data_IF_468528932518
#
_entry.id   IF_468528932518
#
_cell.length_a   1.000
_cell.length_b   1.000
_cell.length_c   1.000
_cell.angle_alpha   90.00
_cell.angle_beta   90.00
_cell.angle_gamma   90.00
#
_symmetry.space_group_name_H-M   'P 1'
#
loop_
_entity.id
_entity.type
_entity.pdbx_description
1 polymer ?
#
# COMPACT_ATOMS: atom_id res chain seq x y z
N UNK A 1 10.91 -22.93 0.71
CA UNK A 1 9.98 -22.35 1.06
C UNK A 1 9.66 -21.13 0.33
N UNK A 2 8.75 -20.79 -0.87
CA UNK A 2 9.11 -19.54 -1.55
C UNK A 2 7.81 -18.64 -0.88
N UNK A 3 8.72 -17.49 -0.36
CA UNK A 3 8.05 -15.96 0.52
C UNK A 3 6.52 -15.56 -0.74
N UNK A 4 5.60 -15.63 -0.07
CA UNK A 4 4.92 -15.23 -1.11
C UNK A 4 4.50 -13.53 0.04
N UNK A 5 4.41 -13.02 -1.21
CA UNK A 5 3.78 -11.80 -1.06
C UNK A 5 2.28 -11.12 -1.81
N UNK A 6 1.88 -10.55 -0.65
CA UNK A 6 0.16 -10.19 -0.97
C UNK A 6 0.81 -8.70 -1.36
N UNK A 7 -0.52 -8.01 -2.17
CA UNK A 7 -0.71 -6.74 -2.74
C UNK A 7 -1.96 -6.56 -1.74
N UNK A 8 -2.16 -5.85 -0.62
CA UNK A 8 -3.11 -5.48 -0.10
C UNK A 8 -3.17 -3.77 -0.09
N UNK A 9 -4.90 -3.25 -0.38
CA UNK A 9 -5.45 -1.91 -0.59
C UNK A 9 -6.12 -1.69 0.14
N UNK A 10 -5.22 -0.82 1.20
CA UNK A 10 -6.53 -0.34 2.34
C UNK A 10 -7.19 0.98 2.19
N UNK A 11 -8.63 0.82 2.42
CA UNK A 11 -9.46 1.97 2.72
C UNK A 11 -9.71 2.53 3.42
N UNK A 12 -8.53 3.99 3.62
CA UNK A 12 -8.78 4.98 4.27
C UNK A 12 -10.09 5.31 5.57
N UNK A 13 -11.03 5.70 4.72
CA UNK A 13 -12.29 6.33 5.11
C UNK A 13 -13.32 4.84 6.03
N UNK A 14 -13.01 3.62 5.40
CA UNK A 14 -13.85 2.60 5.68
C UNK A 14 -13.45 1.94 6.89
N UNK A 15 -11.92 1.79 6.57
CA UNK A 15 -10.93 1.30 7.58
C UNK A 15 -10.84 -0.24 7.01
N UNK A 16 -11.56 -0.66 5.70
CA UNK A 16 -11.66 -2.38 5.31
C UNK A 16 -10.01 -1.88 4.33
N UNK A 17 -9.62 -3.37 4.34
CA UNK A 17 -8.62 -3.80 3.28
C UNK A 17 -9.03 -4.84 2.23
N UNK A 18 -8.54 -4.94 1.05
CA UNK A 18 -8.78 -5.74 0.11
C UNK A 18 -7.45 -6.48 0.24
N UNK A 19 -7.65 -7.75 -0.59
CA UNK A 19 -6.33 -8.63 -0.93
C UNK A 19 -6.73 -8.45 -2.56
N UNK A 20 -5.54 -8.18 -3.04
CA UNK A 20 -5.32 -8.09 -5.06
C UNK A 20 -4.91 -9.37 -5.82
N UNK A 21 -3.69 -9.52 -5.35
CA UNK A 21 -2.79 -10.59 -5.88
C UNK A 21 -1.82 -11.24 -5.16
N UNK A 22 -1.28 -12.21 -5.42
CA UNK A 22 -0.09 -13.03 -4.80
C UNK A 22 1.21 -12.69 -5.79
N UNK A 23 2.43 -13.04 -5.06
CA UNK A 23 3.66 -12.06 -5.78
C UNK A 23 4.95 -12.99 -5.24
N UNK A 24 6.13 -13.24 -5.98
CA UNK A 24 6.81 -14.25 -5.50
C UNK A 24 8.20 -12.89 -4.73
N UNK A 25 7.59 -11.94 -4.47
CA UNK A 25 8.61 -10.88 -3.83
C UNK A 25 8.04 -9.76 -3.55
N UNK A 26 8.36 -8.66 -2.40
CA UNK A 26 8.07 -7.46 -2.19
C UNK A 26 8.41 -6.48 -3.51
N UNK A 27 9.31 -6.37 -4.22
CA UNK A 27 9.83 -5.84 -5.02
C UNK A 27 9.01 -6.27 -6.34
N UNK A 28 8.23 -7.39 -6.81
CA UNK A 28 7.66 -7.58 -7.73
C UNK A 28 6.14 -7.05 -7.53
N UNK A 29 5.96 -7.03 -6.38
CA UNK A 29 4.52 -6.55 -5.93
C UNK A 29 4.56 -5.05 -6.24
N UNK A 30 5.67 -4.17 -5.34
CA UNK A 30 5.70 -2.77 -5.40
C UNK A 30 5.24 -2.68 -7.16
N UNK A 31 6.61 -2.80 -7.73
CA UNK A 31 6.97 -2.30 -9.16
C UNK A 31 5.40 -2.88 -9.91
N UNK A 32 5.06 -4.18 -9.54
CA UNK A 32 3.69 -4.29 -10.69
C UNK A 32 2.88 -3.05 -10.33
N UNK A 33 2.33 -2.15 -9.38
CA UNK A 33 1.35 -1.37 -9.47
C UNK A 33 2.03 0.17 -9.74
N UNK A 34 3.27 -0.19 -10.32
CA UNK A 34 3.89 1.45 -10.80
C UNK A 34 3.41 2.11 -11.79
N UNK A 35 2.99 3.65 -11.40
CA UNK A 35 1.98 3.92 -12.30
C UNK A 35 0.60 3.62 -13.01
N UNK A 36 0.16 2.43 -11.98
CA UNK A 36 -1.52 2.03 -12.02
C UNK A 36 -2.40 2.74 -11.83
N UNK A 37 -3.11 2.93 -12.82
CA UNK A 37 -4.45 3.58 -12.59
C UNK A 37 -5.77 3.48 -12.18
N UNK A 38 -5.53 1.90 -12.00
CA UNK A 38 -7.13 0.61 -11.71
C UNK A 38 -7.89 1.36 -10.58
N UNK A 39 -7.29 2.14 -9.36
CA UNK A 39 -7.73 2.59 -8.15
C UNK A 39 -7.77 4.13 -8.31
N UNK A 40 -7.39 4.86 -9.16
CA UNK A 40 -7.51 6.13 -9.55
C UNK A 40 -6.17 6.91 -9.54
N UNK A 41 -5.94 8.15 -8.85
CA UNK A 41 -4.51 9.05 -9.26
C UNK A 41 -3.57 8.35 -7.96
N UNK A 42 -2.62 7.89 -8.42
CA UNK A 42 -1.80 7.41 -7.68
C UNK A 42 -0.87 8.50 -6.98
N UNK A 43 -0.55 9.17 -6.03
CA UNK A 43 0.02 10.27 -5.42
C UNK A 43 1.47 10.46 -6.05
N UNK A 44 2.13 11.63 -5.93
CA UNK A 44 3.02 11.67 -6.11
C UNK A 44 3.66 12.34 -4.68
N UNK A 45 4.82 12.80 -4.79
CA UNK A 45 6.02 13.14 -3.87
C UNK A 45 5.52 14.69 -3.20
N UNK A 46 6.09 15.60 -2.48
CA UNK A 46 5.75 17.11 -2.53
C UNK A 46 6.28 17.53 -3.44
N UNK A 47 7.48 17.17 -4.46
CA UNK A 47 7.81 17.85 -5.30
C UNK A 47 6.62 17.35 -6.38
N UNK A 48 6.29 16.75 -6.53
CA UNK A 48 5.03 16.25 -7.76
C UNK A 48 6.27 15.08 -8.53
N UNK A 49 6.71 14.15 -8.23
CA UNK A 49 7.26 13.40 -8.56
C UNK A 49 6.71 11.86 -8.12
N UNK A 50 6.95 10.75 -8.80
CA UNK A 50 6.54 9.28 -8.29
C UNK A 50 7.20 8.77 -7.50
N UNK A 51 6.66 8.49 -6.36
CA UNK A 51 7.35 7.82 -5.29
C UNK A 51 8.21 6.80 -5.99
N UNK A 52 8.99 7.23 -5.29
CA UNK A 52 10.33 5.91 -5.53
C UNK A 52 10.77 4.91 -3.95
N UNK A 53 11.62 4.36 -3.86
CA UNK A 53 12.17 3.07 -3.25
C UNK A 53 12.33 3.97 -1.73
N UNK A 54 13.06 4.89 -1.82
CA UNK A 54 13.87 5.62 -0.81
C UNK A 54 12.47 6.86 -0.39
N UNK A 55 11.62 6.45 -0.56
CA UNK A 55 9.94 7.44 0.06
C UNK A 55 10.22 7.00 1.54
N UNK A 56 10.34 8.27 2.57
CA UNK A 56 9.97 7.93 3.93
C UNK A 56 8.71 7.06 4.86
N UNK A 57 7.90 7.18 3.61
CA UNK A 57 6.57 6.33 4.31
C UNK A 57 6.52 5.21 4.17
N UNK A 58 6.92 4.64 4.66
CA UNK A 58 6.68 2.33 4.84
C UNK A 58 6.86 2.45 6.26
N UNK A 59 6.03 1.26 6.19
CA UNK A 59 6.13 -0.26 7.18
C UNK A 59 7.21 0.22 7.82
N UNK A 60 7.23 -0.20 9.18
CA UNK A 60 8.88 -0.77 10.05
C UNK A 60 9.02 -1.86 9.48
N UNK A 61 10.11 -1.77 8.98
CA UNK A 61 10.77 -3.32 7.91
C UNK A 61 10.71 -3.50 6.72
N UNK A 62 9.88 -2.72 6.33
CA UNK A 62 9.29 -2.44 4.70
C UNK A 62 10.78 -2.45 3.92
N UNK A 63 10.69 -2.84 2.71
CA UNK A 63 12.25 -2.46 1.84
C UNK A 63 10.98 -1.48 1.41
N UNK A 64 9.92 -1.62 0.82
CA UNK A 64 9.55 -0.26 -0.17
C UNK A 64 8.47 0.27 0.64
N UNK A 65 8.27 1.46 0.01
CA UNK A 65 6.96 2.70 0.25
C UNK A 65 5.78 2.37 0.23
N UNK A 66 4.59 3.01 0.99
CA UNK A 66 3.46 2.53 0.91
C UNK A 66 2.87 2.93 -0.26
N UNK A 67 1.85 3.12 -1.75
CA UNK A 67 1.96 3.52 -2.63
C UNK A 67 0.37 4.15 -1.99
N UNK A 68 0.78 5.53 -2.52
CA UNK A 68 -1.01 6.20 -2.19
C UNK A 68 -1.91 6.37 -3.45
N UNK A 69 -2.72 6.34 -3.54
CA UNK A 69 -3.85 6.36 -4.07
C UNK A 69 -5.21 7.17 -4.09
N UNK A 70 -5.75 7.97 -4.90
CA UNK A 70 -6.68 9.02 -4.70
C UNK A 70 -7.70 8.76 -5.19
N UNK A 71 -8.64 8.33 -5.42
CA UNK A 71 -10.14 7.97 -6.12
C UNK A 71 -10.59 9.21 -6.63
N UNK A 72 -11.28 9.09 -8.03
CA UNK A 72 -10.93 10.53 -9.21
C UNK A 72 -12.03 11.48 -8.48
N UNK A 73 -13.34 10.52 -8.32
CA UNK A 73 -14.79 10.81 -8.09
C UNK A 73 -14.72 11.18 -6.42
N UNK A 74 -14.87 10.36 -5.34
CA UNK A 74 -14.84 10.97 -4.04
C UNK A 74 -13.86 11.54 -3.02
N UNK A 75 -12.69 11.12 -4.38
CA UNK A 75 -11.32 12.11 -3.32
C UNK A 75 -10.90 10.98 -2.20
N UNK A 76 -11.30 9.52 -1.90
CA UNK A 76 -11.32 9.05 -1.16
C UNK A 76 -9.49 8.73 -0.75
N UNK A 77 -9.00 8.51 0.10
CA UNK A 77 -7.56 8.18 0.05
C UNK A 77 -7.63 6.73 0.19
N UNK A 78 -6.66 6.10 -1.02
CA UNK A 78 -6.41 4.39 -0.69
C UNK A 78 -4.60 4.01 -0.42
N UNK A 79 -4.48 3.17 0.42
CA UNK A 79 -2.99 2.93 0.36
C UNK A 79 -2.90 1.69 -0.13
N UNK A 80 -1.57 0.99 -0.76
CA UNK A 80 -1.44 -0.07 -1.69
C UNK A 80 -0.16 -0.45 -0.85
N UNK A 81 0.02 -1.90 0.02
CA UNK A 81 1.18 -2.07 0.97
C UNK A 81 1.10 -3.57 0.74
N UNK A 82 2.59 -4.03 0.28
CA UNK A 82 2.68 -5.53 -0.22
C UNK A 82 3.55 -5.80 1.26
N UNK A 83 2.62 -7.10 1.43
CA UNK A 83 2.71 -7.51 3.03
C UNK A 83 3.25 -8.91 2.68
N UNK A 84 4.25 -9.68 3.70
CA UNK A 84 4.26 -11.38 3.61
C UNK A 84 2.85 -11.93 4.37
N UNK A 85 2.86 -12.66 3.49
CA UNK A 85 1.25 -13.24 3.34
C UNK A 85 1.93 -14.16 5.37
N UNK A 86 2.94 -14.67 4.95
CA UNK A 86 3.35 -15.14 6.96
C UNK A 86 2.98 -14.29 7.59
N UNK A 87 3.11 -13.09 7.58
CA UNK A 87 3.02 -12.04 8.96
C UNK A 87 1.18 -11.23 8.76
N UNK A 88 0.49 -11.70 7.98
CA UNK A 88 -1.04 -11.62 8.03
C UNK A 88 -1.64 -12.05 8.81
N UNK A 89 -1.96 -11.40 9.73
CA UNK A 89 -3.41 -12.03 10.82
C UNK A 89 -4.79 -11.80 10.23
N UNK A 90 -5.11 -12.55 9.43
CA UNK A 90 -6.52 -12.85 9.26
C UNK A 90 -7.92 -12.85 10.04
N UNK A 91 -7.59 -13.34 11.57
CA UNK A 91 -8.24 -12.99 12.73
C UNK A 91 -8.52 -11.69 12.77
N UNK A 92 -7.71 -11.04 12.61
CA UNK A 92 -8.06 -9.37 13.19
C UNK A 92 -8.34 -8.87 11.58
N UNK A 93 -10.17 -8.46 11.45
CA UNK A 93 -10.70 -8.16 10.18
C UNK A 93 -9.67 -6.48 10.06
N UNK A 94 -8.86 -6.10 11.33
CA UNK A 94 -8.35 -4.75 10.74
C UNK A 94 -6.82 -5.41 10.73
N UNK A 95 -6.18 -5.22 9.46
CA UNK A 95 -4.78 -5.39 9.46
C UNK A 95 -3.79 -4.36 9.76
N UNK A 96 -3.62 -4.35 10.92
CA UNK A 96 -2.83 -3.20 11.37
C UNK A 96 -1.54 -3.61 10.93
N UNK A 97 -1.95 -2.59 9.78
CA UNK A 97 -0.35 -2.19 9.18
C UNK A 97 -0.24 -1.18 10.64
N UNK A 98 1.18 -1.33 11.09
CA UNK A 98 1.28 -0.26 12.10
C UNK A 98 1.84 0.91 11.31
N UNK A 99 1.19 1.48 10.20
CA UNK A 99 1.24 2.74 9.84
C UNK A 99 0.65 3.69 10.38
N UNK A 100 1.68 5.26 10.80
CA UNK A 100 1.67 6.28 11.54
C UNK A 100 0.50 7.12 9.90
N UNK A 101 -0.88 7.12 10.77
CA UNK A 101 -1.73 7.80 9.95
C UNK A 101 -0.69 9.36 10.01
N UNK A 102 -0.91 10.05 8.51
CA UNK A 102 -0.51 11.50 8.68
C UNK A 102 -1.52 12.09 9.56
N UNK A 103 -1.09 13.11 10.59
CA UNK A 103 -1.98 13.58 10.87
C UNK A 103 -2.93 14.62 10.00
N UNK A 104 -4.29 14.80 10.05
CA UNK A 104 -4.68 15.89 9.60
C UNK A 104 -4.22 16.87 9.57
N UNK A 105 -4.18 18.13 8.69
CA UNK A 105 -3.59 19.32 8.76
C UNK A 105 -4.75 20.17 8.95
#
# INVERSE_FOLDING_TARGET
>A
MTEVWIALLLYTKTLDAQILQEFGSEKTCWEYYAGDQTFGKQLNDHQNKPITKDYHFKKGGAEYPIRLFTDRETKELMWLTCELQAGLDYTRRKYLLNILLPTPA
#
